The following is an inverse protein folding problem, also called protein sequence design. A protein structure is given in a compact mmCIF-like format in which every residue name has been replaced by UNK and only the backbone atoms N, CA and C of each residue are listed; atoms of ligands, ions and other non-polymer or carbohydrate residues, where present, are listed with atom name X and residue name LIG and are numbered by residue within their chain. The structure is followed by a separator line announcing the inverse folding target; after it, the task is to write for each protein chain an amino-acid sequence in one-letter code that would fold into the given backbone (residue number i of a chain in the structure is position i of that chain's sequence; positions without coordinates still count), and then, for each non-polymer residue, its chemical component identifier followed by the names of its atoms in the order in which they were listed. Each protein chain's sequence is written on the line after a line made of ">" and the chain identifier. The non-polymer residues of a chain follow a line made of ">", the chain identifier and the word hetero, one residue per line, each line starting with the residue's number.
data_IF_604868697001
#
_entry.id   IF_604868697001
#
_cell.length_a   1.000
_cell.length_b   1.000
_cell.length_c   1.000
_cell.angle_alpha   90.00
_cell.angle_beta   90.00
_cell.angle_gamma   90.00
#
_symmetry.space_group_name_H-M   'P 1'
#
loop_
_entity.id
_entity.type
_entity.pdbx_description
1 polymer ?
#
# COMPACT_ATOMS: atom_id res chain seq x y z
N UNK A 1 -10.27 10.65 4.15
CA UNK A 1 -10.84 9.39 2.79
C UNK A 1 -12.05 9.61 1.91
N UNK A 2 -12.08 10.58 1.00
CA UNK A 2 -13.30 10.56 -0.33
C UNK A 2 -14.48 10.07 0.54
N UNK A 3 -15.23 10.29 1.20
CA UNK A 3 -16.32 9.41 1.88
C UNK A 3 -16.37 7.97 2.46
N UNK A 4 -15.06 7.48 2.47
CA UNK A 4 -15.08 5.76 2.81
C UNK A 4 -14.70 5.51 4.27
N UNK A 5 -14.32 6.99 4.66
CA UNK A 5 -14.41 6.75 6.73
C UNK A 5 -14.54 5.70 7.47
N UNK A 6 -16.34 6.65 7.50
CA UNK A 6 -17.47 5.85 8.11
C UNK A 6 -17.58 4.49 7.68
N UNK A 7 -17.33 4.20 6.42
CA UNK A 7 -17.42 2.30 5.61
C UNK A 7 -16.36 1.33 6.28
N UNK A 8 -15.22 1.89 6.22
CA UNK A 8 -13.98 1.23 6.79
C UNK A 8 -14.00 1.35 8.19
N UNK A 9 -14.75 2.13 9.13
CA UNK A 9 -14.77 2.05 10.58
C UNK A 9 -16.16 1.12 10.91
N UNK A 10 -16.82 0.13 9.84
CA UNK A 10 -17.55 -0.94 10.42
C UNK A 10 -16.96 -2.18 9.93
N UNK A 11 -15.68 -2.26 9.02
CA UNK A 11 -15.39 -3.28 8.78
C UNK A 11 -15.03 -4.31 9.87
N UNK A 12 -14.66 -4.17 10.71
CA UNK A 12 -14.27 -5.26 12.04
C UNK A 12 -15.51 -5.61 13.26
N UNK A 13 -16.88 -4.87 12.67
CA UNK A 13 -18.03 -4.97 13.68
C UNK A 13 -19.29 -6.19 12.56
N UNK A 14 -19.28 -6.01 11.53
CA UNK A 14 -19.53 -6.91 10.63
C UNK A 14 -18.76 -8.03 10.02
N UNK A 15 -18.72 -9.30 10.04
CA UNK A 15 -18.17 -9.83 9.62
C UNK A 15 -18.35 -10.53 8.13
N UNK A 16 -19.89 -10.14 7.64
CA UNK A 16 -20.03 -9.77 5.96
C UNK A 16 -19.64 -8.41 5.50
N UNK A 17 -19.10 -7.57 5.91
CA UNK A 17 -18.60 -6.15 5.55
C UNK A 17 -17.74 -6.62 4.56
N UNK A 18 -17.66 -5.65 3.42
CA UNK A 18 -17.47 -5.42 2.05
C UNK A 18 -17.25 -4.38 1.44
N UNK A 19 -16.12 -3.84 0.84
CA UNK A 19 -16.03 -2.84 -0.30
C UNK A 19 -15.77 -2.75 -1.38
N UNK A 20 -16.74 -2.05 -2.26
CA UNK A 20 -16.15 -1.98 -3.67
C UNK A 20 -15.69 -0.83 -3.98
N UNK A 21 -14.67 -0.64 -4.24
CA UNK A 21 -13.92 0.50 -4.86
C UNK A 21 -14.32 0.58 -6.48
N UNK A 22 -14.56 2.27 -6.77
CA UNK A 22 -15.13 2.78 -7.86
C UNK A 22 -13.85 2.11 -9.55
N UNK A 23 -14.10 1.50 -10.27
CA UNK A 23 -13.22 0.93 -11.85
C UNK A 23 -12.88 -0.41 -11.39
N UNK A 24 -12.04 -0.99 -9.76
CA UNK A 24 -11.78 -2.12 -9.94
C UNK A 24 -12.73 -3.28 -9.61
N UNK A 25 -12.28 -4.62 -10.79
CA UNK A 25 -13.21 -5.83 -10.92
C UNK A 25 -13.56 -6.55 -10.04
N UNK A 26 -13.34 -5.98 -8.54
CA UNK A 26 -13.12 -6.95 -6.98
C UNK A 26 -13.91 -6.45 -6.15
N UNK A 27 -14.22 -7.11 -4.96
CA UNK A 27 -14.73 -6.41 -3.97
C UNK A 27 -13.74 -6.70 -2.53
N UNK A 28 -13.61 -5.93 -2.15
CA UNK A 28 -12.35 -6.13 -0.96
C UNK A 28 -13.43 -6.23 0.43
N UNK A 29 -12.64 -7.47 0.86
CA UNK A 29 -12.78 -7.90 2.59
C UNK A 29 -12.10 -7.16 3.72
N UNK A 30 -12.89 -7.13 5.22
CA UNK A 30 -12.00 -6.77 6.02
C UNK A 30 -10.37 -7.04 6.20
N UNK A 31 -10.41 -8.33 5.75
CA UNK A 31 -9.16 -8.98 5.59
C UNK A 31 -7.94 -8.53 4.37
N UNK A 32 -9.06 -8.26 3.63
CA UNK A 32 -7.81 -7.31 2.27
C UNK A 32 -7.45 -5.72 2.77
N UNK A 33 -8.06 -5.20 3.67
CA UNK A 33 -7.28 -3.79 3.87
C UNK A 33 -5.93 -4.16 4.81
N UNK A 34 -5.14 -3.57 4.56
CA UNK A 34 -3.79 -2.68 4.86
C UNK A 34 -4.44 -2.55 6.73
N UNK A 35 -3.61 -3.46 7.52
CA UNK A 35 -3.81 -3.45 9.34
C UNK A 35 -4.03 -1.93 9.36
N UNK A 36 -3.35 -1.07 8.78
CA UNK A 36 -3.13 1.16 9.51
C UNK A 36 -4.54 1.45 9.25
N UNK A 37 -5.71 0.59 8.52
CA UNK A 37 -6.39 1.24 8.31
C UNK A 37 -7.82 0.93 9.66
N UNK A 38 -7.92 -0.28 10.37
CA UNK A 38 -8.14 -0.72 10.67
C UNK A 38 -8.66 -0.16 12.18
N UNK A 39 -9.85 -0.53 13.07
CA UNK A 39 -10.12 0.37 13.93
C UNK A 39 -9.28 -0.21 14.68
N UNK A 40 -8.93 -1.69 14.68
CA UNK A 40 -7.95 -2.35 15.80
C UNK A 40 -6.47 -2.28 15.42
N UNK A 41 -6.06 -1.17 14.59
CA UNK A 41 -4.92 -1.13 15.07
C UNK A 41 -3.51 -0.84 15.50
N UNK A 42 -2.80 -1.78 15.89
CA UNK A 42 -2.09 -1.80 17.02
C UNK A 42 -1.61 -0.35 17.33
N UNK A 43 -1.04 -0.27 18.32
CA UNK A 43 -0.30 1.25 18.31
C UNK A 43 1.13 1.50 17.77
N UNK A 44 1.77 1.03 17.65
CA UNK A 44 3.41 1.31 17.06
C UNK A 44 2.69 1.44 15.37
N UNK A 45 1.59 1.57 15.09
CA UNK A 45 1.08 1.58 13.62
C UNK A 45 0.16 2.29 13.42
N UNK A 46 -0.29 3.14 14.63
CA UNK A 46 -1.44 4.32 14.40
C UNK A 46 -0.52 5.68 13.90
N UNK A 47 0.79 5.61 13.57
CA UNK A 47 0.90 7.09 13.18
C UNK A 47 0.92 6.43 11.37
N UNK A 48 0.96 5.66 11.53
CA UNK A 48 0.74 5.43 9.61
C UNK A 48 -0.82 6.53 8.47
N UNK A 49 -1.91 6.10 9.71
CA UNK A 49 -2.98 6.87 8.89
C UNK A 49 -3.31 7.99 8.85
N UNK A 50 -2.49 9.00 9.82
CA UNK A 50 -2.32 9.78 9.62
C UNK A 50 -1.79 10.90 8.93
N UNK A 51 0.13 10.11 8.74
CA UNK A 51 0.74 10.11 7.88
C UNK A 51 0.42 9.99 6.34
N UNK A 52 -0.06 9.22 5.93
CA UNK A 52 -0.75 8.88 4.93
C UNK A 52 -1.55 9.82 4.10
N UNK A 53 -3.15 10.48 5.02
CA UNK A 53 -3.69 11.20 5.06
C UNK A 53 -3.13 12.39 4.44
N UNK A 54 -2.27 12.85 5.49
CA UNK A 54 -1.39 14.29 5.22
C UNK A 54 -0.78 14.12 4.22
N UNK A 55 0.29 13.29 3.21
CA UNK A 55 0.46 13.41 1.99
C UNK A 55 -0.37 12.96 1.02
N UNK A 56 -1.40 12.34 1.01
CA UNK A 56 -2.42 12.54 0.05
C UNK A 56 -3.28 13.51 0.15
N UNK A 57 -3.42 14.04 0.73
CA UNK A 57 -3.84 15.90 1.02
C UNK A 57 -3.25 16.80 0.45
N UNK A 58 -1.54 16.74 0.22
CA UNK A 58 -0.81 17.54 -0.05
C UNK A 58 -0.55 17.62 -1.29
N UNK A 59 -0.74 16.01 -1.88
CA UNK A 59 -0.90 15.71 -3.45
C UNK A 59 -1.68 16.44 -3.82
N UNK A 60 -3.29 16.12 -3.44
CA UNK A 60 -4.13 16.71 -3.81
C UNK A 60 -4.03 18.15 -4.26
N UNK A 61 -3.24 19.15 -3.48
CA UNK A 61 -3.21 20.27 -3.96
C UNK A 61 -2.20 20.76 -4.84
N UNK A 62 -1.29 19.75 -5.35
CA UNK A 62 -0.94 19.71 -6.72
C UNK A 62 -1.42 19.93 -7.93
N UNK A 63 -1.34 21.32 -8.93
CA UNK A 63 -1.63 21.10 -9.92
C UNK A 63 -1.05 19.94 -11.22
N UNK A 64 -1.67 18.83 -11.44
CA UNK A 64 -1.72 17.82 -11.88
C UNK A 64 -0.12 17.00 -11.55
N UNK A 65 -0.40 16.45 -10.34
CA UNK A 65 1.10 15.65 -9.73
C UNK A 65 1.09 14.03 -10.36
N UNK A 66 2.61 14.41 -10.91
CA UNK A 66 3.12 13.03 -11.73
C UNK A 66 3.13 11.60 -10.43
N UNK A 67 2.97 10.76 -10.89
CA UNK A 67 3.21 9.68 -9.89
C UNK A 67 3.69 8.24 -10.17
N UNK A 68 4.90 8.17 -9.80
CA UNK A 68 5.61 7.03 -10.57
C UNK A 68 5.68 5.68 -9.33
N UNK A 69 4.98 4.90 -10.22
CA UNK A 69 4.17 3.39 -9.46
C UNK A 69 4.85 2.27 -9.71
N UNK A 70 5.50 1.46 -8.85
CA UNK A 70 6.44 0.16 -9.27
C UNK A 70 5.51 -0.82 -9.78
N UNK A 71 4.36 -0.65 -10.94
CA UNK A 71 4.02 -2.09 -11.74
C UNK A 71 4.22 -1.06 -13.10
N UNK A 72 3.50 -2.34 -14.12
CA UNK A 72 3.37 -2.28 -15.41
C UNK A 72 1.82 -2.37 -16.07
N UNK A 73 1.63 -1.89 -17.26
CA UNK A 73 0.03 -1.59 -17.29
C UNK A 73 -0.38 -3.09 -17.95
N UNK A 74 0.07 -4.11 -18.09
CA UNK A 74 -0.19 -5.42 -18.48
C UNK A 74 -0.79 -6.33 -17.38
N UNK A 75 -0.53 -5.59 -15.74
CA UNK A 75 -0.49 -6.35 -14.65
C UNK A 75 -1.89 -5.65 -13.77
N UNK A 76 -2.17 -4.39 -14.14
CA UNK A 76 -2.71 -3.61 -13.28
C UNK A 76 -3.80 -2.34 -14.27
N UNK A 77 -4.36 -2.75 -15.13
CA UNK A 77 -4.79 -2.08 -15.71
C UNK A 77 -5.83 -0.99 -15.86
N UNK A 78 -7.10 -2.25 -14.67
CA UNK A 78 -7.75 -1.31 -14.83
C UNK A 78 -7.93 -0.67 -13.17
N UNK A 79 -6.71 -0.71 -12.34
CA UNK A 79 -6.46 0.30 -11.38
C UNK A 79 -6.01 1.52 -11.75
N UNK A 80 -4.92 1.06 -12.77
CA UNK A 80 -3.91 2.50 -12.96
C UNK A 80 -5.40 3.37 -14.17
N UNK A 81 -6.52 2.95 -14.67
CA UNK A 81 -7.53 3.65 -15.52
C UNK A 81 -8.94 3.98 -14.43
N UNK A 82 -9.01 3.42 -13.17
CA UNK A 82 -9.30 3.72 -11.94
C UNK A 82 -9.30 5.19 -11.23
N UNK A 83 -8.21 5.50 -11.39
CA UNK A 83 -7.74 6.63 -10.68
C UNK A 83 -8.19 8.05 -11.80
N UNK A 84 -8.45 8.98 -11.38
CA UNK A 84 -9.07 10.02 -12.20
C UNK A 84 -7.64 10.81 -12.39
N UNK A 85 -7.55 11.09 -14.11
CA UNK A 85 -6.01 11.29 -14.64
C UNK A 85 -6.20 12.61 -14.62
N UNK A 86 -7.44 13.42 -14.59
CA UNK A 86 -7.48 15.08 -14.35
C UNK A 86 -7.02 15.34 -13.37
N UNK A 87 -6.95 14.37 -11.68
CA UNK A 87 -6.31 15.15 -10.64
C UNK A 87 -5.29 13.84 -10.44
N UNK A 88 -4.31 13.30 -10.79
CA UNK A 88 -3.10 12.41 -10.62
C UNK A 88 -3.03 11.79 -12.11
N UNK A 89 -1.47 11.93 -12.62
CA UNK A 89 -0.84 11.14 -14.01
C UNK A 89 0.10 10.42 -13.26
N UNK A 90 -0.41 8.91 -12.98
CA UNK A 90 0.36 7.92 -13.17
C UNK A 90 1.07 7.12 -13.91
N UNK A 91 2.62 7.12 -13.48
CA UNK A 91 3.59 6.84 -14.63
C UNK A 91 4.10 5.06 -14.37
N UNK A 92 3.45 3.96 -14.46
CA UNK A 92 3.99 3.10 -14.43
C UNK A 92 5.67 2.60 -14.88
N UNK A 93 6.17 2.42 -14.09
CA UNK A 93 8.03 2.27 -14.24
C UNK A 93 9.06 0.96 -13.88
N UNK A 94 7.51 -0.12 -13.47
CA UNK A 94 7.69 -1.76 -13.16
C UNK A 94 7.98 -2.41 -13.93
N UNK A 95 8.47 -3.48 -13.66
CA UNK A 95 9.14 -4.05 -12.07
C UNK A 95 10.50 -3.40 -11.79
N UNK A 96 10.98 -2.58 -10.46
CA UNK A 96 12.12 -1.95 -9.96
C UNK A 96 12.22 -2.95 -9.47
N UNK A 97 13.69 -3.73 -10.05
CA UNK A 97 14.45 -4.74 -9.48
C UNK A 97 15.20 -4.18 -8.82
N UNK A 98 15.84 -4.59 -7.56
CA UNK A 98 16.70 -4.40 -6.39
C UNK A 98 18.16 -5.11 -7.05
N UNK A 99 18.74 -4.36 -6.70
CA UNK A 99 20.55 -3.94 -7.21
C UNK A 99 21.12 -5.24 -6.79
N UNK A 100 21.09 -5.60 -6.20
CA UNK A 100 21.62 -7.10 -5.29
C UNK A 100 21.29 -8.28 -5.91
N UNK A 101 20.13 -8.37 -7.22
CA UNK A 101 19.96 -9.10 -8.24
C UNK A 101 21.20 -8.86 -9.54
N UNK A 102 21.55 -7.77 -9.31
CA UNK A 102 22.29 -7.22 -10.88
C UNK A 102 23.87 -7.30 -10.39
N UNK A 103 24.01 -6.69 -9.24
CA UNK A 103 25.57 -6.79 -9.23
C UNK A 103 26.44 -8.01 -8.61
N UNK A 104 25.53 -9.19 -7.96
CA UNK A 104 26.00 -10.59 -8.22
C UNK A 104 26.74 -10.41 -7.19
N UNK A 105 27.34 -9.68 -6.30
CA UNK A 105 28.47 -9.42 -5.29
C UNK A 105 28.19 -10.13 -4.33
N UNK A 106 26.53 -10.18 -3.59
CA UNK A 106 26.46 -11.06 -2.62
C UNK A 106 24.87 -11.95 -2.66
N UNK A 107 24.84 -12.98 -3.39
CA UNK A 107 23.47 -13.66 -3.05
C UNK A 107 22.62 -13.74 -1.95
N UNK A 108 23.63 -13.37 -0.92
CA UNK A 108 22.84 -13.86 0.78
C UNK A 108 22.40 -11.88 1.19
N UNK A 109 22.69 -11.24 0.14
CA UNK A 109 21.64 -9.99 0.79
C UNK A 109 20.55 -9.74 0.16
N UNK A 110 19.47 -10.53 1.38
CA UNK A 110 18.31 -10.17 1.32
C UNK A 110 17.62 -8.69 1.83
N UNK A 111 18.48 -7.65 2.45
CA UNK A 111 18.13 -6.48 2.71
C UNK A 111 16.97 -5.59 2.28
N UNK A 112 16.28 -5.58 1.22
CA UNK A 112 15.48 -4.26 0.75
C UNK A 112 15.33 -3.38 1.47
N UNK A 113 16.01 -2.34 1.48
CA UNK A 113 16.18 -1.29 2.37
C UNK A 113 14.48 -0.83 2.54
N UNK A 114 13.64 -1.27 2.27
CA UNK A 114 12.45 -0.47 2.59
C UNK A 114 11.74 -1.43 4.02
N UNK A 115 12.70 -2.48 4.33
CA UNK A 115 12.26 -2.86 5.81
C UNK A 115 12.09 -2.00 6.95
N UNK A 116 10.86 -1.15 7.88
CA UNK A 116 11.08 -0.51 9.16
C UNK A 116 10.84 -0.62 9.61
N UNK A 117 11.02 -2.23 10.05
CA UNK A 117 10.91 -3.12 11.64
C UNK A 117 12.63 -4.03 11.80
N UNK A 118 13.20 -3.82 12.09
CA UNK A 118 14.49 -4.89 12.32
C UNK A 118 13.69 -6.34 12.63
N UNK A 119 13.73 -7.47 11.59
CA UNK A 119 13.25 -8.56 12.05
C UNK A 119 14.17 -8.88 13.10
N UNK A 120 13.33 -9.94 14.21
CA UNK A 120 13.95 -10.35 15.77
C UNK A 120 15.29 -11.47 14.78
N UNK A 121 15.98 -11.10 15.94
CA UNK A 121 16.83 -12.66 15.51
C UNK A 121 16.12 -13.77 15.92
N UNK A 122 15.58 -14.78 15.20
CA UNK A 122 15.40 -15.63 16.08
C UNK A 122 16.24 -16.61 17.00
N UNK A 123 16.03 -16.89 18.21
CA UNK A 123 16.63 -17.36 18.86
C UNK A 123 16.86 -18.84 18.95
N UNK A 124 18.41 -18.86 18.53
CA UNK A 124 19.21 -20.37 18.42
C UNK A 124 18.92 -20.79 20.25
N UNK A 125 17.81 -21.62 20.53
CA UNK A 125 17.99 -22.68 21.21
C UNK A 125 17.31 -23.93 20.85
N UNK A 126 17.87 -24.75 20.51
CA UNK A 126 17.44 -26.23 19.99
C UNK A 126 19.01 -27.04 20.38
N UNK A 127 19.41 -27.37 21.70
CA UNK A 127 20.02 -28.47 22.34
C UNK A 127 19.10 -29.08 22.97
#
# INVERSE_FOLDING_TARGET
>A
FNGYKDVVDECEKDPSWSLELPGLPFILTAHDLPSFLLPSTPYPYTFALPTFQEQIEELGKMDNPKVLVNTFEALEYDALRSIDMERVDLIPIGPLLPLAFLDGRDPTDKSTGGDLFQCSKRGGDYM
#
